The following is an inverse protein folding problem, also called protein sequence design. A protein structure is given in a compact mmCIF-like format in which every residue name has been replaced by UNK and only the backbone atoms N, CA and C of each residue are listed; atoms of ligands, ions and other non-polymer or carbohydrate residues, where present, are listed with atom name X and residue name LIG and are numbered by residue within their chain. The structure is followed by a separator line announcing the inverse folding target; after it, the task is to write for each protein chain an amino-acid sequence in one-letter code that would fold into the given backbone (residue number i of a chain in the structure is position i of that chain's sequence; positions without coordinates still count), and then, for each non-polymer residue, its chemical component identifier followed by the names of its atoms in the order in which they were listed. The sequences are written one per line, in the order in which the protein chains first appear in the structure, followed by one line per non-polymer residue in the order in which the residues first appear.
data_IF_211554390196
#
_entry.id   IF_211554390196
#
_cell.length_a   1.000
_cell.length_b   1.000
_cell.length_c   1.000
_cell.angle_alpha   90.00
_cell.angle_beta   90.00
_cell.angle_gamma   90.00
#
_symmetry.space_group_name_H-M   'P 1'
#
loop_
_entity.id
_entity.type
_entity.pdbx_description
1 polymer ?
#
# COMPACT_ATOMS: atom_id res chain seq x y z
N UNK A 1 -7.68 17.58 -35.72
CA UNK A 1 -8.01 16.10 -35.83
C UNK A 1 -7.97 16.00 -34.20
N UNK A 2 -8.94 15.38 -33.30
CA UNK A 2 -9.32 14.48 -32.43
C UNK A 2 -10.12 13.02 -32.32
N UNK A 3 -9.64 12.01 -33.31
CA UNK A 3 -10.29 10.90 -33.32
C UNK A 3 -9.28 9.67 -32.74
N UNK A 4 -9.84 9.27 -31.76
CA UNK A 4 -9.86 8.03 -31.41
C UNK A 4 -9.52 7.69 -29.87
N UNK A 5 -10.65 7.72 -29.20
CA UNK A 5 -10.74 7.50 -27.67
C UNK A 5 -12.14 6.35 -27.18
N UNK A 6 -12.15 5.63 -28.54
CA UNK A 6 -13.99 5.19 -28.48
C UNK A 6 -13.77 3.55 -28.91
N UNK A 7 -12.79 2.88 -28.38
CA UNK A 7 -12.61 1.49 -28.59
C UNK A 7 -12.28 0.96 -26.78
N UNK A 8 -12.83 1.20 -26.20
CA UNK A 8 -12.78 1.02 -23.88
C UNK A 8 -14.05 -0.34 -24.46
N UNK A 9 -13.81 -1.61 -24.01
CA UNK A 9 -14.52 -2.69 -24.17
C UNK A 9 -15.61 -2.62 -23.34
N UNK A 10 -17.30 -3.44 -23.99
CA UNK A 10 -18.54 -3.26 -23.31
C UNK A 10 -18.01 -3.53 -21.19
N UNK A 11 -17.53 -3.55 -20.58
CA UNK A 11 -17.16 -4.18 -19.58
C UNK A 11 -16.64 -2.79 -18.72
N UNK A 12 -15.82 -1.74 -18.96
CA UNK A 12 -15.98 -0.32 -18.75
C UNK A 12 -17.00 0.49 -18.67
N UNK A 13 -18.04 0.19 -19.07
CA UNK A 13 -18.99 1.06 -19.52
C UNK A 13 -20.00 1.55 -18.18
N UNK A 14 -19.66 0.96 -17.28
CA UNK A 14 -20.29 1.55 -15.68
C UNK A 14 -19.58 2.85 -15.40
N UNK A 15 -17.98 3.20 -15.48
CA UNK A 15 -17.21 3.97 -15.02
C UNK A 15 -16.59 5.16 -15.83
N UNK A 16 -17.64 5.56 -16.74
CA UNK A 16 -16.65 6.89 -17.63
C UNK A 16 -18.63 7.29 -18.25
N UNK A 17 -19.31 8.22 -17.42
CA UNK A 17 -20.12 9.42 -17.83
C UNK A 17 -19.60 10.20 -16.81
N UNK A 18 -19.42 11.25 -17.10
CA UNK A 18 -20.17 12.29 -18.35
C UNK A 18 -18.92 13.26 -19.03
N UNK A 19 -19.10 13.49 -19.94
CA UNK A 19 -18.44 14.78 -20.76
C UNK A 19 -19.12 16.00 -20.05
N UNK A 20 -19.60 16.32 -19.81
CA UNK A 20 -19.97 17.27 -19.25
C UNK A 20 -19.58 17.90 -17.52
N UNK A 21 -18.40 18.50 -18.04
CA UNK A 21 -17.97 19.22 -16.85
C UNK A 21 -18.22 19.83 -15.91
N UNK A 22 -18.60 19.33 -14.83
CA UNK A 22 -18.80 20.13 -13.59
C UNK A 22 -17.64 19.93 -12.84
N UNK A 23 -16.69 21.07 -12.95
CA UNK A 23 -15.72 20.98 -12.28
C UNK A 23 -15.24 20.21 -11.24
N UNK A 24 -14.90 19.61 -10.29
CA UNK A 24 -14.72 19.33 -9.16
C UNK A 24 -14.68 20.95 -8.28
N UNK A 25 -15.67 20.91 -7.33
CA UNK A 25 -15.49 22.23 -6.28
C UNK A 25 -14.45 22.00 -5.37
N UNK A 26 -13.75 22.85 -5.10
CA UNK A 26 -12.55 22.87 -4.09
C UNK A 26 -13.41 23.03 -2.36
N UNK A 27 -13.94 21.70 -2.24
CA UNK A 27 -15.14 21.84 -1.11
C UNK A 27 -13.96 20.66 -0.34
N UNK A 28 -12.62 20.44 -0.24
CA UNK A 28 -12.22 19.45 0.96
C UNK A 28 -11.99 20.02 2.18
N UNK A 29 -12.11 21.10 2.29
CA UNK A 29 -11.74 21.95 3.52
C UNK A 29 -13.19 21.51 4.55
N UNK A 30 -14.45 21.49 3.45
CA UNK A 30 -15.81 20.94 4.30
C UNK A 30 -15.68 19.93 5.04
N UNK A 31 -15.50 18.86 3.86
CA UNK A 31 -14.99 17.22 4.57
C UNK A 31 -14.29 17.10 5.92
N UNK A 32 -12.93 18.05 5.86
CA UNK A 32 -11.65 17.66 6.30
C UNK A 32 -12.28 18.53 7.64
N UNK A 33 -13.06 19.37 7.83
CA UNK A 33 -13.54 19.43 8.60
C UNK A 33 -14.47 19.11 9.10
N UNK A 34 -15.34 18.34 9.00
CA UNK A 34 -16.35 17.45 9.37
C UNK A 34 -16.15 16.36 9.88
N UNK A 35 -15.03 15.44 9.45
CA UNK A 35 -14.11 14.28 9.88
C UNK A 35 -13.19 14.70 10.63
N UNK A 36 -13.12 16.00 11.10
CA UNK A 36 -11.99 16.63 12.40
C UNK A 36 -13.19 17.07 12.93
N UNK A 37 -14.08 17.07 13.07
CA UNK A 37 -15.37 17.51 13.93
C UNK A 37 -15.79 16.08 15.09
N UNK A 38 -15.72 15.13 14.30
CA UNK A 38 -16.43 13.58 14.39
C UNK A 38 -14.94 13.18 15.54
N UNK A 39 -14.13 14.05 15.34
CA UNK A 39 -12.86 13.03 16.15
C UNK A 39 -11.73 12.28 15.84
N UNK A 40 -12.36 11.74 14.04
CA UNK A 40 -11.67 11.20 13.45
C UNK A 40 -10.27 10.40 13.18
N UNK A 41 -10.22 12.57 13.75
CA UNK A 41 -8.27 12.32 12.84
C UNK A 41 -7.52 12.10 14.54
N UNK A 42 -8.07 11.95 15.41
CA UNK A 42 -7.73 11.90 16.63
C UNK A 42 -6.45 11.03 16.81
N UNK A 43 -5.03 11.33 17.45
CA UNK A 43 -4.37 10.29 17.59
C UNK A 43 -4.48 8.77 18.93
N UNK A 44 -4.15 8.00 18.43
CA UNK A 44 -4.53 6.73 19.45
C UNK A 44 -3.52 6.43 20.04
N UNK A 45 -2.49 6.72 20.88
CA UNK A 45 -1.19 6.23 21.39
C UNK A 45 -1.21 5.13 22.36
N UNK A 46 -2.61 4.86 23.11
CA UNK A 46 -2.76 3.68 23.47
C UNK A 46 -2.81 2.23 22.68
N UNK A 47 -3.63 2.95 22.37
CA UNK A 47 -4.26 1.24 21.16
C UNK A 47 -2.93 1.01 20.10
N UNK A 48 -2.44 1.96 19.60
CA UNK A 48 -1.09 2.01 18.39
C UNK A 48 -0.53 1.29 19.68
N UNK A 49 -0.14 1.67 20.63
CA UNK A 49 0.97 0.77 21.68
C UNK A 49 0.65 -0.58 22.19
N UNK A 50 -0.73 -0.86 22.43
CA UNK A 50 -0.88 -2.05 22.07
C UNK A 50 -1.01 -2.94 21.15
N UNK A 51 -0.99 -2.64 19.90
CA UNK A 51 -0.88 -3.63 18.26
C UNK A 51 0.98 -3.52 18.55
N UNK A 52 1.79 -2.83 18.78
CA UNK A 52 2.93 -2.68 18.92
C UNK A 52 4.00 -3.68 19.47
N UNK A 53 3.46 -3.30 20.72
CA UNK A 53 3.45 -4.79 21.95
C UNK A 53 2.90 -6.00 21.26
N UNK A 54 1.72 -6.00 20.72
CA UNK A 54 1.06 -7.57 20.35
C UNK A 54 2.36 -8.06 19.11
N UNK A 55 2.26 -7.31 18.10
CA UNK A 55 3.19 -7.53 17.16
C UNK A 55 4.82 -8.15 17.47
N UNK A 56 5.34 -7.43 18.67
CA UNK A 56 6.82 -7.77 18.84
C UNK A 56 7.07 -8.54 19.82
N UNK A 57 5.68 -8.94 20.80
CA UNK A 57 5.46 -10.18 21.45
C UNK A 57 5.39 -11.45 20.70
N UNK A 58 4.54 -11.23 19.39
CA UNK A 58 4.14 -12.67 18.61
C UNK A 58 5.58 -13.01 17.81
N UNK A 59 6.24 -12.13 17.52
CA UNK A 59 7.32 -12.55 16.52
C UNK A 59 8.63 -12.73 17.60
N UNK A 60 8.22 -12.55 18.86
CA UNK A 60 9.52 -12.85 20.10
C UNK A 60 9.01 -14.63 20.30
N UNK A 61 7.80 -14.51 20.34
CA UNK A 61 7.47 -15.98 20.79
C UNK A 61 7.19 -16.86 19.51
N UNK A 62 6.87 -16.53 18.39
CA UNK A 62 7.44 -17.62 17.24
C UNK A 62 8.74 -17.88 17.20
N UNK A 63 10.02 -16.89 16.97
CA UNK A 63 11.41 -17.08 17.83
C UNK A 63 11.70 -18.16 18.75
N UNK A 64 10.96 -17.63 19.64
CA UNK A 64 11.34 -18.72 21.27
C UNK A 64 10.79 -19.95 21.24
N UNK A 65 9.42 -20.04 20.31
CA UNK A 65 9.12 -21.69 20.15
C UNK A 65 8.89 -22.14 18.52
N UNK A 66 10.30 -21.51 17.89
CA UNK A 66 10.22 -22.62 16.77
C UNK A 66 10.42 -23.76 16.81
N UNK A 67 11.38 -24.20 17.62
CA UNK A 67 11.35 -25.67 17.30
C UNK A 67 10.16 -26.61 17.49
N UNK A 68 8.85 -26.15 18.14
CA UNK A 68 8.22 -27.06 18.41
C UNK A 68 6.82 -27.02 17.35
N UNK A 69 7.28 -26.31 16.07
CA UNK A 69 6.52 -25.74 14.96
C UNK A 69 6.88 -27.06 13.79
N UNK A 70 5.77 -27.40 12.90
CA UNK A 70 6.22 -27.50 11.50
C UNK A 70 6.81 -26.16 10.62
N UNK A 71 7.54 -26.27 10.27
CA UNK A 71 8.18 -25.03 9.65
C UNK A 71 7.01 -24.62 8.36
N UNK A 72 5.83 -25.16 7.84
CA UNK A 72 5.34 -24.09 6.98
C UNK A 72 4.37 -23.69 7.70
N UNK A 73 4.08 -24.12 8.78
CA UNK A 73 2.88 -23.53 10.03
C UNK A 73 3.42 -22.20 10.60
N UNK A 74 5.05 -21.88 10.97
CA UNK A 74 5.50 -21.53 11.49
C UNK A 74 5.87 -20.07 10.67
N UNK A 75 5.89 -20.73 8.76
CA UNK A 75 6.27 -19.68 7.90
C UNK A 75 4.89 -19.07 7.92
N UNK A 76 3.64 -19.49 7.89
CA UNK A 76 2.37 -18.84 7.85
C UNK A 76 2.48 -18.04 9.08
N UNK A 77 2.53 -18.14 10.45
CA UNK A 77 2.38 -17.44 11.45
C UNK A 77 3.42 -16.32 11.51
N UNK A 78 4.70 -16.49 10.86
CA UNK A 78 5.40 -15.21 10.88
C UNK A 78 4.87 -14.44 9.90
N UNK A 79 4.61 -14.77 8.31
CA UNK A 79 3.96 -13.73 7.74
C UNK A 79 3.03 -13.48 8.36
N UNK A 80 1.53 -13.45 9.06
CA UNK A 80 0.77 -13.22 9.96
C UNK A 80 1.56 -12.00 10.21
N UNK A 81 2.42 -12.65 11.40
CA UNK A 81 3.20 -11.15 12.05
C UNK A 81 3.60 -10.41 11.36
N UNK A 82 4.51 -10.41 10.44
CA UNK A 82 5.25 -9.54 9.16
C UNK A 82 4.12 -8.69 8.37
N UNK A 83 2.85 -9.48 8.28
CA UNK A 83 2.45 -8.35 7.45
C UNK A 83 1.81 -7.12 8.49
N UNK A 84 0.92 -7.85 9.83
CA UNK A 84 1.14 -7.24 11.10
C UNK A 84 2.15 -6.06 11.41
N UNK A 85 3.22 -6.43 11.35
CA UNK A 85 4.37 -5.49 11.57
C UNK A 85 4.12 -4.20 10.35
N UNK A 86 4.28 -4.07 9.26
CA UNK A 86 3.89 -3.80 8.04
C UNK A 86 2.49 -2.16 8.16
N UNK A 87 1.32 -3.03 8.89
CA UNK A 87 0.58 -2.20 9.05
C UNK A 87 0.50 -1.19 9.60
N UNK A 88 1.24 -1.62 11.10
CA UNK A 88 1.81 -0.63 12.20
C UNK A 88 2.95 0.35 11.86
N UNK A 89 3.81 -0.10 10.82
CA UNK A 89 5.05 0.97 10.72
C UNK A 89 4.69 1.84 9.67
N UNK A 90 3.63 1.48 8.95
CA UNK A 90 2.65 2.12 8.24
C UNK A 90 2.03 3.49 8.66
N UNK A 91 1.15 3.06 10.05
CA UNK A 91 0.37 4.22 10.87
C UNK A 91 1.22 4.47 11.32
N UNK A 92 2.51 3.94 12.28
CA UNK A 92 3.21 4.90 12.75
C UNK A 92 3.73 6.21 12.40
N UNK A 93 4.58 5.63 11.00
CA UNK A 93 5.15 6.76 9.97
C UNK A 93 4.27 8.03 9.52
N UNK A 94 3.02 7.23 9.40
CA UNK A 94 1.66 8.65 9.15
C UNK A 94 1.48 9.08 10.00
N UNK A 95 2.38 8.75 11.42
CA UNK A 95 1.70 9.67 12.68
C UNK A 95 0.59 9.51 13.26
N UNK A 96 -0.24 8.18 12.93
CA UNK A 96 -1.70 7.82 13.29
C UNK A 96 -1.51 8.04 14.85
N UNK A 97 -0.63 6.97 14.94
CA UNK A 97 -0.49 6.76 16.83
C UNK A 97 -0.13 7.89 17.85
N UNK A 98 0.98 8.48 17.51
CA UNK A 98 2.10 9.85 17.92
C UNK A 98 1.85 10.77 16.88
N UNK A 99 1.21 12.14 17.84
CA UNK A 99 2.10 13.64 17.39
C UNK A 99 3.19 13.55 16.49
N UNK A 100 4.45 13.42 17.54
CA UNK A 100 5.66 13.45 16.82
C UNK A 100 6.23 13.03 15.86
N UNK A 101 6.90 13.38 14.79
CA UNK A 101 7.53 12.70 13.11
C UNK A 101 8.62 12.11 14.02
N UNK A 102 9.15 12.90 14.60
CA UNK A 102 10.60 12.05 15.24
C UNK A 102 10.39 11.06 16.20
N UNK A 103 9.88 11.45 17.32
CA UNK A 103 9.12 9.96 17.86
C UNK A 103 8.47 8.65 16.74
N UNK A 104 8.07 8.94 16.12
CA UNK A 104 6.95 7.87 15.34
C UNK A 104 8.21 7.42 14.64
N UNK A 105 8.55 8.03 13.73
CA UNK A 105 10.31 7.65 13.15
C UNK A 105 10.85 6.26 13.85
N UNK A 106 11.45 7.01 14.69
CA UNK A 106 11.62 5.76 16.17
C UNK A 106 11.53 4.52 16.48
N UNK A 107 9.83 5.20 16.37
CA UNK A 107 9.01 3.63 16.81
C UNK A 107 8.55 2.92 15.75
N UNK A 108 9.17 3.46 14.23
CA UNK A 108 8.75 2.47 13.18
C UNK A 108 10.05 1.51 13.76
N UNK A 109 11.07 1.35 13.46
CA UNK A 109 12.24 0.38 13.60
C UNK A 109 12.06 -0.82 14.17
N UNK A 110 11.70 -1.15 15.15
CA UNK A 110 11.08 -2.70 15.16
C UNK A 110 10.54 -2.86 14.22
N UNK A 111 9.49 -2.32 13.54
CA UNK A 111 8.48 -3.20 12.64
C UNK A 111 9.03 -2.74 11.24
N UNK A 112 9.76 -1.74 10.20
CA UNK A 112 10.34 -2.16 10.02
C UNK A 112 11.66 -2.62 9.51
N UNK A 113 12.76 -1.53 10.37
CA UNK A 113 14.01 -2.12 9.96
C UNK A 113 14.46 -3.62 10.69
N UNK A 114 13.68 -3.52 11.93
CA UNK A 114 14.14 -5.16 12.57
C UNK A 114 13.27 -6.58 12.06
N UNK A 115 12.22 -6.19 11.94
CA UNK A 115 11.18 -6.92 11.29
C UNK A 115 10.78 -7.80 9.64
N UNK A 116 11.15 -6.44 9.18
CA UNK A 116 11.27 -6.49 8.04
C UNK A 116 12.50 -6.26 6.80
N UNK A 117 13.44 -6.01 8.20
CA UNK A 117 14.15 -5.27 6.72
C UNK A 117 14.43 -4.01 6.23
N UNK A 118 12.75 -3.11 6.00
CA UNK A 118 12.99 -2.07 5.53
C UNK A 118 13.24 -0.64 6.04
N UNK A 119 13.48 0.20 4.93
CA UNK A 119 13.75 1.67 5.56
C UNK A 119 12.55 2.28 5.90
N UNK A 120 12.80 2.84 6.92
CA UNK A 120 11.22 3.78 7.43
C UNK A 120 11.67 5.40 6.74
N UNK A 121 12.73 5.43 6.46
CA UNK A 121 13.03 6.61 5.14
C UNK A 121 12.94 6.46 4.12
N UNK A 122 13.58 5.10 3.37
CA UNK A 122 13.03 5.01 1.99
C UNK A 122 11.37 5.25 1.55
N UNK A 123 10.54 4.30 2.64
CA UNK A 123 9.53 4.47 2.68
C UNK A 123 8.36 5.80 2.93
N UNK A 124 9.10 6.64 4.02
CA UNK A 124 8.74 7.98 4.34
C UNK A 124 8.62 9.05 2.87
N UNK A 125 9.52 8.74 2.60
CA UNK A 125 10.02 9.42 0.70
C UNK A 125 9.34 8.61 -0.30
N UNK A 126 8.93 7.22 -0.14
CA UNK A 126 8.25 6.55 -1.92
C UNK A 126 7.04 7.03 -1.34
N UNK A 127 6.26 6.66 0.45
CA UNK A 127 4.83 6.45 0.38
C UNK A 127 4.11 8.10 0.40
N UNK A 128 4.79 8.72 1.27
CA UNK A 128 4.38 10.04 2.06
C UNK A 128 4.75 11.28 0.96
N UNK A 129 5.90 11.24 0.40
CA UNK A 129 6.01 12.53 -0.26
C UNK A 129 5.91 12.22 -1.46
N UNK A 130 5.98 11.39 -2.11
CA UNK A 130 5.54 10.88 -3.65
C UNK A 130 4.44 10.49 -4.12
N UNK A 131 4.15 9.00 -3.68
CA UNK A 131 2.66 8.55 -3.62
C UNK A 131 1.37 8.89 -3.22
N UNK A 132 1.17 10.10 -2.19
CA UNK A 132 0.52 10.34 -1.53
C UNK A 132 -0.27 11.56 -1.97
N UNK A 133 0.96 12.14 -2.40
CA UNK A 133 1.06 13.72 -2.99
C UNK A 133 0.63 13.63 -4.58
N UNK A 134 1.21 12.80 -5.23
CA UNK A 134 1.49 12.61 -6.73
C UNK A 134 0.72 11.03 -7.45
N UNK A 135 -0.38 10.73 -6.53
CA UNK A 135 -0.55 9.33 -6.96
C UNK A 135 -0.84 9.43 -8.65
N UNK A 136 -0.51 8.32 -9.32
CA UNK A 136 -1.44 8.05 -10.53
C UNK A 136 -0.47 9.52 -11.61
N UNK A 137 0.20 9.88 -10.83
CA UNK A 137 0.94 11.43 -11.87
C UNK A 137 2.38 10.96 -12.42
N UNK A 138 2.09 10.47 -13.61
CA UNK A 138 3.13 9.40 -14.11
C UNK A 138 4.82 9.67 -14.06
N UNK A 139 4.77 11.39 -14.28
CA UNK A 139 6.23 11.62 -14.07
C UNK A 139 7.11 11.71 -12.61
N UNK A 140 5.96 11.07 -11.23
CA UNK A 140 6.18 11.09 -9.97
C UNK A 140 5.84 10.13 -9.67
N UNK A 141 4.78 9.36 -9.59
CA UNK A 141 4.25 8.31 -8.86
C UNK A 141 4.82 7.08 -9.25
N UNK A 142 6.18 6.26 -8.89
CA UNK A 142 6.62 5.32 -9.49
C UNK A 142 5.83 3.45 -9.34
N UNK A 143 5.05 3.79 -8.62
CA UNK A 143 3.64 2.45 -8.64
C UNK A 143 2.91 2.25 -9.67
N UNK A 144 2.72 3.38 -9.72
CA UNK A 144 1.98 2.96 -11.91
C UNK A 144 2.69 2.75 -13.02
N UNK A 145 3.91 3.00 -13.17
CA UNK A 145 5.02 2.57 -13.78
C UNK A 145 4.93 1.04 -13.89
N UNK A 146 4.35 0.36 -13.31
CA UNK A 146 4.52 -1.31 -13.32
C UNK A 146 4.34 -1.95 -14.64
N UNK A 147 5.24 -2.73 -15.06
CA UNK A 147 4.87 -3.65 -16.16
C UNK A 147 5.23 -2.49 -17.66
N UNK A 148 6.12 -2.03 -17.56
CA UNK A 148 6.74 -1.50 -18.24
C UNK A 148 5.33 -0.32 -18.70
N UNK A 149 5.25 0.47 -17.58
CA UNK A 149 4.19 1.26 -17.92
C UNK A 149 2.69 1.02 -18.63
N UNK A 150 2.48 -0.24 -17.94
CA UNK A 150 1.19 -0.94 -18.46
C UNK A 150 -0.11 0.09 -18.18
N UNK A 151 -0.18 0.59 -16.73
CA UNK A 151 -0.81 1.11 -16.30
C UNK A 151 -1.12 3.00 -16.38
N UNK A 152 -0.14 3.42 -17.00
CA UNK A 152 -0.25 4.90 -17.90
C UNK A 152 -1.22 4.86 -18.64
N UNK A 153 -0.76 6.10 -19.58
CA UNK A 153 -1.70 7.07 -20.69
C UNK A 153 -0.45 6.77 -21.52
N UNK A 154 0.87 6.92 -21.63
CA UNK A 154 2.10 6.13 -22.23
C UNK A 154 2.61 4.86 -22.14
N UNK A 155 2.10 3.98 -22.42
CA UNK A 155 2.50 2.42 -22.69
C UNK A 155 3.62 2.03 -22.98
N UNK A 156 4.40 1.04 -22.38
CA UNK A 156 5.80 0.89 -23.06
C UNK A 156 5.43 0.00 -24.16
N UNK A 157 6.66 -0.10 -25.10
CA UNK A 157 6.53 -0.89 -26.35
C UNK A 157 7.66 -1.76 -26.26
N UNK A 158 8.33 -2.63 -25.48
CA UNK A 158 8.88 -3.70 -25.14
C UNK A 158 8.55 -4.99 -25.80
N UNK A 159 8.73 -5.40 -26.45
CA UNK A 159 8.29 -6.72 -27.41
C UNK A 159 7.95 -7.88 -26.38
N UNK A 160 9.41 -8.48 -25.58
CA UNK A 160 9.53 -9.17 -24.50
C UNK A 160 8.11 -9.08 -23.74
N UNK A 161 8.60 -8.10 -22.75
CA UNK A 161 7.06 -7.41 -21.75
C UNK A 161 6.11 -7.39 -22.49
N UNK A 162 5.67 -7.58 -23.26
CA UNK A 162 4.00 -7.04 -24.23
C UNK A 162 3.82 -9.05 -24.48
N UNK A 163 5.09 -9.90 -25.05
CA UNK A 163 4.70 -11.18 -25.07
C UNK A 163 4.40 -11.32 -23.67
N UNK A 164 5.24 -11.37 -22.51
CA UNK A 164 5.34 -12.13 -21.54
C UNK A 164 4.20 -11.69 -20.38
N UNK A 165 3.63 -10.53 -20.45
CA UNK A 165 2.87 -9.66 -19.65
C UNK A 165 2.33 -10.21 -18.53
N UNK A 166 1.65 -10.89 -18.37
CA UNK A 166 1.02 -11.75 -18.02
C UNK A 166 1.98 -12.35 -16.56
N UNK A 167 3.07 -12.83 -17.01
CA UNK A 167 3.97 -14.04 -16.19
C UNK A 167 4.73 -13.27 -15.35
N UNK A 168 5.41 -11.94 -16.49
CA UNK A 168 5.79 -11.01 -15.59
C UNK A 168 5.07 -9.88 -14.73
N UNK A 169 4.25 -9.65 -14.92
CA UNK A 169 3.65 -8.71 -13.82
C UNK A 169 2.85 -9.90 -12.22
N UNK A 170 2.59 -10.81 -12.96
CA UNK A 170 1.55 -11.91 -12.09
C UNK A 170 2.62 -12.18 -10.86
N UNK A 171 4.21 -12.76 -12.32
CA UNK A 171 5.19 -13.84 -11.51
C UNK A 171 5.91 -12.11 -10.13
N UNK A 172 5.80 -11.36 -10.96
CA UNK A 172 6.71 -10.07 -10.15
C UNK A 172 5.85 -10.06 -8.56
N UNK A 173 4.91 -10.35 -8.15
CA UNK A 173 3.92 -10.12 -6.98
C UNK A 173 4.07 -10.90 -6.24
N UNK A 174 4.74 -12.27 -6.75
CA UNK A 174 5.63 -12.88 -5.23
C UNK A 174 7.49 -12.53 -5.03
N UNK A 175 7.71 -11.15 -5.48
CA UNK A 175 9.30 -11.14 -5.16
C UNK A 175 9.06 -9.41 -4.96
N UNK A 176 7.75 -8.64 -4.09
CA UNK A 176 7.83 -8.04 -3.39
C UNK A 176 8.20 -7.60 -2.42
N UNK A 177 8.16 -8.45 -1.46
CA UNK A 177 9.01 -8.00 0.01
C UNK A 177 10.57 -7.70 -0.44
N UNK A 178 11.36 -8.73 -1.60
CA UNK A 178 12.61 -8.69 -1.50
C UNK A 178 12.77 -7.30 -2.45
N UNK A 179 12.20 -6.98 -3.20
CA UNK A 179 12.12 -5.97 -4.14
C UNK A 179 12.15 -4.59 -3.15
N UNK A 180 10.75 -4.53 -2.09
CA UNK A 180 11.45 -3.66 -1.23
C UNK A 180 12.74 -3.36 -0.18
N UNK A 181 12.95 -4.53 0.47
CA UNK A 181 14.27 -4.95 0.78
C UNK A 181 15.37 -4.46 0.10
N UNK A 182 15.36 -4.30 -1.16
CA UNK A 182 16.53 -4.04 -1.96
C UNK A 182 16.32 -2.58 -2.49
N UNK A 183 15.38 -2.01 -2.36
CA UNK A 183 14.90 -0.81 -2.75
C UNK A 183 15.02 0.04 -1.78
N UNK A 184 14.80 -0.75 0.01
CA UNK A 184 15.37 0.16 0.91
C UNK A 184 16.76 -0.12 0.90
N UNK A 185 17.83 -0.72 1.15
CA UNK A 185 18.89 -0.62 0.97
C UNK A 185 19.94 -0.34 -0.05
N UNK A 186 19.35 0.38 -0.74
CA UNK A 186 20.06 0.97 -2.20
C UNK A 186 19.53 2.30 -1.95
N UNK A 187 18.24 2.74 -0.96
CA UNK A 187 18.13 3.96 -0.86
C UNK A 187 19.04 4.41 0.47
N UNK A 188 19.14 3.61 1.20
CA UNK A 188 19.64 4.41 2.91
C UNK A 188 21.50 4.38 2.08
N UNK A 189 21.77 3.30 1.09
CA UNK A 189 23.37 3.37 0.86
C UNK A 189 23.32 4.78 0.16
N UNK A 190 22.63 4.81 -0.82
CA UNK A 190 22.90 6.00 -1.45
C UNK A 190 22.77 7.55 -0.71
N UNK A 191 21.83 7.56 0.34
CA UNK A 191 21.70 8.80 1.16
C UNK A 191 22.64 8.53 2.11
N UNK A 192 23.52 7.90 2.19
CA UNK A 192 24.64 7.77 3.51
C UNK A 192 23.85 7.28 5.00
N UNK A 193 22.79 6.56 5.18
CA UNK A 193 21.93 6.89 6.33
C UNK A 193 22.39 5.17 7.09
N UNK A 194 23.65 5.96 7.38
CA UNK A 194 24.23 4.21 8.17
C UNK A 194 23.45 4.02 9.43
N UNK A 195 22.69 4.31 10.58
CA UNK A 195 22.04 4.15 11.69
C UNK A 195 20.75 3.15 11.39
N UNK A 196 20.57 3.52 9.97
CA UNK A 196 19.02 2.58 9.53
C UNK A 196 19.62 1.91 9.06
N UNK A 197 20.59 1.84 7.88
CA UNK A 197 20.87 0.59 7.31
C UNK A 197 21.83 -0.36 8.15
N UNK A 198 22.17 0.08 9.39
CA UNK A 198 22.81 -1.16 10.36
C UNK A 198 21.21 -1.62 11.30
N UNK A 199 20.65 -0.95 11.40
CA UNK A 199 18.96 -1.50 11.91
C UNK A 199 18.36 -2.37 11.17
N UNK A 200 18.52 -1.91 9.95
CA UNK A 200 18.26 -3.04 8.79
C UNK A 200 18.91 -4.28 8.68
N UNK A 201 20.22 -4.44 8.55
CA UNK A 201 21.07 -5.54 8.56
C UNK A 201 20.91 -5.90 9.96
N UNK A 202 20.37 -5.55 10.90
CA UNK A 202 20.17 -6.36 12.47
C UNK A 202 19.06 -8.02 11.86
N UNK A 203 18.41 -7.33 11.32
CA UNK A 203 17.02 -8.61 10.89
C UNK A 203 17.46 -9.85 10.47
N UNK A 204 18.55 -9.81 9.32
CA UNK A 204 19.07 -11.04 9.14
C UNK A 204 19.79 -12.05 10.51
N UNK A 205 20.60 -11.86 11.19
CA UNK A 205 21.04 -12.25 12.40
C UNK A 205 19.97 -12.78 13.65
N UNK A 206 18.95 -11.67 13.34
CA UNK A 206 17.84 -11.71 14.54
C UNK A 206 16.85 -12.67 14.52
N UNK A 207 16.58 -12.45 13.11
CA UNK A 207 15.34 -13.82 12.75
C UNK A 207 15.62 -15.04 11.92
N UNK A 208 16.77 -14.45 11.09
CA UNK A 208 17.15 -15.56 9.99
C UNK A 208 18.15 -16.17 10.96
N UNK A 209 19.00 -15.84 11.64
CA UNK A 209 20.15 -16.25 12.80
C UNK A 209 19.80 -17.01 13.53
N UNK A 210 18.26 -16.97 14.00
CA UNK A 210 17.93 -17.51 15.13
C UNK A 210 17.47 -18.54 15.09
N UNK A 211 16.47 -18.40 13.57
CA UNK A 211 15.63 -19.70 12.99
C UNK A 211 16.80 -21.12 12.75
N UNK A 212 18.46 -20.35 12.08
CA UNK A 212 19.37 -21.21 12.12
C UNK A 212 19.34 -22.22 13.23
N UNK A 213 19.84 -21.42 13.53
CA UNK A 213 20.01 -22.35 15.03
C UNK A 213 18.86 -22.76 15.92
N UNK A 214 17.91 -22.39 16.05
CA UNK A 214 16.70 -23.22 16.33
C UNK A 214 16.51 -24.22 15.79
N UNK A 215 15.90 -24.30 14.50
CA UNK A 215 15.53 -25.38 13.90
C UNK A 215 16.01 -25.99 12.39
N UNK A 216 17.24 -25.69 12.24
CA UNK A 216 18.26 -25.60 11.59
C UNK A 216 18.38 -24.68 9.77
N UNK A 217 19.32 -25.24 8.86
CA UNK A 217 19.05 -24.54 7.77
C UNK A 217 18.04 -24.58 6.89
N UNK A 218 17.74 -26.17 6.55
CA UNK A 218 16.63 -26.68 5.91
C UNK A 218 15.21 -26.23 6.28
N UNK A 219 14.99 -26.32 7.18
CA UNK A 219 13.54 -26.15 7.78
C UNK A 219 14.02 -24.38 8.06
N UNK A 220 14.85 -23.53 8.01
CA UNK A 220 14.79 -22.08 8.14
C UNK A 220 14.48 -21.54 6.72
N UNK A 221 15.25 -22.15 5.49
CA UNK A 221 14.71 -22.23 4.26
C UNK A 221 13.35 -22.18 3.91
N UNK A 222 12.64 -23.26 4.56
CA UNK A 222 11.34 -23.62 4.25
C UNK A 222 10.28 -22.57 4.80
N UNK A 223 10.62 -22.30 6.26
CA UNK A 223 10.13 -21.16 6.73
C UNK A 223 10.31 -19.82 5.49
N UNK A 224 11.26 -19.41 5.46
CA UNK A 224 11.53 -18.81 4.48
C UNK A 224 11.13 -18.03 3.11
N UNK A 225 10.97 -19.63 2.88
CA UNK A 225 10.39 -19.65 1.20
C UNK A 225 8.78 -19.13 1.48
N UNK A 226 8.42 -20.20 2.43
CA UNK A 226 6.45 -19.54 2.87
C UNK A 226 6.53 -18.22 3.40
N UNK A 227 7.12 -17.41 3.63
CA UNK A 227 7.10 -16.31 4.11
C UNK A 227 7.36 -15.15 2.99
N UNK A 228 8.32 -15.88 1.72
CA UNK A 228 8.21 -15.15 0.66
C UNK A 228 7.14 -15.19 -0.01
N UNK A 229 6.56 -15.91 -0.38
CA UNK A 229 5.38 -17.04 -1.46
C UNK A 229 4.03 -16.22 -0.59
N UNK A 230 4.04 -15.83 0.29
CA UNK A 230 2.48 -15.54 1.15
C UNK A 230 2.67 -14.01 1.55
N UNK A 231 3.70 -13.55 2.12
CA UNK A 231 3.63 -12.15 2.33
C UNK A 231 3.79 -11.50 1.26
N UNK A 232 4.69 -11.92 -0.01
CA UNK A 232 4.94 -10.93 -1.20
C UNK A 232 3.15 -11.00 -1.82
N UNK A 233 2.55 -11.54 -2.15
CA UNK A 233 1.25 -11.49 -2.95
C UNK A 233 0.62 -10.95 -1.71
N UNK A 234 0.40 -11.36 -0.47
CA UNK A 234 -0.49 -10.17 0.64
C UNK A 234 0.19 -8.61 0.49
N UNK A 235 1.22 -8.07 0.14
CA UNK A 235 1.46 -6.49 0.02
C UNK A 235 0.76 -6.08 -1.28
N UNK A 236 1.40 -7.33 -2.66
CA UNK A 236 0.94 -6.93 -3.96
C UNK A 236 -0.85 -6.41 -3.66
N UNK A 237 -1.05 -8.01 -3.13
CA UNK A 237 -2.91 -7.11 -2.88
C UNK A 237 -3.28 -6.10 -2.42
N UNK A 238 -2.82 -5.75 -1.14
CA UNK A 238 -2.99 -4.68 -0.30
C UNK A 238 -2.62 -3.19 -1.31
N UNK A 239 -1.93 -3.37 -1.89
CA UNK A 239 -1.42 -2.19 -2.78
C UNK A 239 -2.39 -2.16 -4.25
N UNK A 240 -2.16 -3.22 -5.21
CA UNK A 240 -2.26 -2.97 -6.47
C UNK A 240 -3.86 -2.79 -6.81
N UNK A 241 -4.33 -3.30 -6.34
CA UNK A 241 -5.85 -3.13 -6.05
C UNK A 241 -6.83 -1.85 -5.77
N UNK A 242 -5.75 -1.03 -4.83
CA UNK A 242 -6.40 0.52 -4.37
C UNK A 242 -6.12 1.58 -5.69
N UNK A 243 -5.48 1.74 -6.69
CA UNK A 243 -4.93 2.47 -7.85
C UNK A 243 -4.24 2.03 -8.95
N UNK A 244 -4.34 0.64 -9.32
CA UNK A 244 -3.84 0.41 -10.94
C UNK A 244 -4.75 -0.17 -11.39
N UNK A 245 -5.25 0.82 -12.08
CA UNK A 245 -6.05 0.85 -13.23
C UNK A 245 -7.06 2.14 -13.17
N UNK A 246 -7.02 2.53 -11.98
CA UNK A 246 -7.78 4.18 -12.34
C UNK A 246 -7.38 4.92 -12.83
N UNK A 247 -8.03 6.28 -13.05
CA UNK A 247 -7.01 7.52 -13.77
C UNK A 247 -5.81 7.60 -13.32
N UNK A 248 -5.04 8.29 -14.55
CA UNK A 248 -3.55 8.56 -14.64
C UNK A 248 -3.23 9.70 -15.52
N UNK A 249 -2.64 10.53 -14.56
CA UNK A 249 -2.59 12.03 -15.46
C UNK A 249 -1.14 12.72 -15.32
N UNK A 250 -1.17 12.84 -16.55
CA UNK A 250 0.67 13.71 -16.98
C UNK A 250 0.89 14.76 -15.39
N UNK A 251 1.66 15.42 -15.61
CA UNK A 251 1.90 16.47 -14.26
C UNK A 251 1.63 17.53 -14.84
N UNK A 252 1.06 18.06 -15.83
CA UNK A 252 0.60 19.00 -16.18
C UNK A 252 -0.73 18.99 -16.50
N UNK A 253 -1.49 17.86 -16.53
CA UNK A 253 -3.05 17.56 -16.25
C UNK A 253 -3.51 17.48 -14.61
N UNK A 254 -2.31 17.02 -14.10
CA UNK A 254 -2.55 16.67 -12.08
C UNK A 254 -2.20 17.81 -12.26
N UNK A 255 -1.67 19.14 -12.07
CA UNK A 255 -1.44 20.45 -11.92
C UNK A 255 -2.96 21.33 -11.87
N UNK A 256 -4.05 20.64 -12.83
CA UNK A 256 -5.22 21.84 -12.81
C UNK A 256 -6.16 20.83 -11.59
N UNK A 257 -5.73 19.57 -11.44
CA UNK A 257 -6.92 19.26 -10.11
C UNK A 257 -6.81 19.49 -9.35
N UNK A 258 -8.21 19.43 -8.39
CA UNK A 258 -7.90 20.38 -6.58
C UNK A 258 -7.33 18.56 -5.83
N UNK A 259 -6.82 19.13 -5.08
CA UNK A 259 -6.32 18.07 -4.22
C UNK A 259 -7.84 16.89 -4.11
N UNK A 260 -8.80 17.00 -3.72
CA UNK A 260 -9.77 16.18 -3.68
C UNK A 260 -10.30 15.34 -4.87
N UNK A 261 -10.00 16.15 -6.23
CA UNK A 261 -10.36 15.65 -6.97
C UNK A 261 -9.28 14.52 -8.01
N UNK A 262 -8.04 14.78 -7.30
CA UNK A 262 -7.05 14.33 -7.70
C UNK A 262 -6.65 12.63 -6.99
N UNK A 263 -7.20 12.97 -5.89
CA UNK A 263 -7.37 11.81 -4.58
C UNK A 263 -8.50 10.84 -5.23
N UNK A 264 -9.34 11.47 -5.39
CA UNK A 264 -10.78 10.55 -5.50
C UNK A 264 -10.93 9.83 -7.50
N UNK A 265 -9.97 10.50 -8.60
CA UNK A 265 -9.60 9.76 -9.36
C UNK A 265 -8.71 8.95 -9.34
N UNK A 266 -8.15 9.08 -8.65
CA UNK A 266 -6.75 8.18 -9.11
C UNK A 266 -6.64 6.93 -8.01
N UNK A 267 -7.46 6.89 -6.95
CA UNK A 267 -7.91 5.73 -6.12
C UNK A 267 -8.89 4.98 -6.17
N UNK A 268 -9.17 3.93 -5.69
CA UNK A 268 -10.43 3.33 -5.26
C UNK A 268 -10.44 3.01 -4.01
N UNK A 269 -12.04 2.75 -3.68
CA UNK A 269 -11.78 1.72 -1.99
C UNK A 269 -12.62 0.94 -2.48
N UNK A 270 -12.34 -0.41 -1.67
CA UNK A 270 -12.75 -1.93 -1.91
C UNK A 270 -14.49 -2.63 -0.57
N UNK A 271 -15.18 -2.79 -1.02
CA UNK A 271 -15.98 -3.52 -0.22
C UNK A 271 -15.59 -4.73 0.16
N UNK A 272 -16.42 -5.48 1.07
CA UNK A 272 -16.44 -6.56 1.58
C UNK A 272 -16.84 -6.95 2.76
N UNK A 273 -16.57 -5.98 3.69
CA UNK A 273 -16.91 -6.02 5.38
C UNK A 273 -15.97 -5.88 6.21
N UNK A 274 -15.66 -6.57 7.25
CA UNK A 274 -14.72 -6.73 8.08
C UNK A 274 -13.69 -7.49 7.74
N UNK A 275 -14.01 -8.33 7.05
CA UNK A 275 -12.58 -9.43 6.74
C UNK A 275 -11.81 -8.45 5.72
N UNK A 276 -12.40 -8.03 4.58
CA UNK A 276 -11.32 -7.33 3.66
C UNK A 276 -10.78 -6.29 4.65
N UNK A 277 -11.54 -5.52 5.43
CA UNK A 277 -10.94 -4.16 6.49
C UNK A 277 -9.56 -4.62 6.54
N UNK A 278 -9.90 -6.32 7.36
CA UNK A 278 -8.64 -6.69 8.69
C UNK A 278 -7.53 -7.64 7.55
N UNK A 279 -7.85 -8.36 6.53
CA UNK A 279 -6.90 -8.43 6.03
C UNK A 279 -6.11 -7.28 4.77
N UNK A 280 -6.61 -6.19 4.09
CA UNK A 280 -6.35 -5.16 3.56
C UNK A 280 -5.54 -4.21 4.76
N UNK A 281 -5.61 -4.32 5.93
CA UNK A 281 -5.18 -3.87 6.90
C UNK A 281 -6.19 -2.14 7.06
N UNK A 282 -6.94 -2.03 6.39
CA UNK A 282 -8.00 -0.59 5.72
C UNK A 282 -7.19 0.15 4.77
N UNK A 283 -6.14 -0.37 4.18
CA UNK A 283 -6.27 0.39 2.57
C UNK A 283 -7.01 -0.03 1.84
N UNK A 284 -8.10 -1.19 2.25
CA UNK A 284 -9.17 -0.95 1.36
C UNK A 284 -9.66 0.65 1.38
N UNK A 285 -9.68 1.19 2.26
CA UNK A 285 -10.13 2.67 1.81
C UNK A 285 -9.45 3.37 1.42
N UNK A 286 -9.02 3.13 0.40
CA UNK A 286 -7.99 4.03 -0.22
C UNK A 286 -7.71 5.54 -0.59
N UNK A 287 -9.70 5.51 -1.21
CA UNK A 287 -9.56 7.54 -1.58
C UNK A 287 -9.14 8.01 0.05
N UNK A 288 -9.66 7.58 1.10
CA UNK A 288 -10.20 7.93 2.63
C UNK A 288 -8.32 7.93 2.95
N UNK A 289 -7.73 6.94 2.99
CA UNK A 289 -6.08 6.98 2.92
C UNK A 289 -5.53 7.98 2.54
N UNK A 290 -5.70 8.34 1.33
CA UNK A 290 -5.26 9.79 0.36
C UNK A 290 -5.20 10.92 1.06
N UNK A 291 -6.81 11.03 0.85
CA UNK A 291 -7.95 12.17 1.52
C UNK A 291 -7.14 12.08 3.15
N UNK A 292 -7.24 11.61 4.06
CA UNK A 292 -6.47 11.54 5.78
C UNK A 292 -5.48 11.07 5.60
N UNK A 293 -4.46 11.01 5.48
CA UNK A 293 -3.28 10.03 5.63
C UNK A 293 -3.01 9.47 7.46
N UNK A 294 -3.42 10.75 8.31
CA UNK A 294 -3.27 11.00 9.20
C UNK A 294 -4.48 10.26 10.41
N UNK A 295 -5.36 9.91 9.27
CA UNK A 295 -6.58 9.04 9.69
C UNK A 295 -6.26 7.98 10.56
N UNK A 296 -6.30 7.33 11.93
CA UNK A 296 -6.24 5.68 12.35
C UNK A 296 -6.85 4.65 11.35
N UNK A 297 -6.26 4.13 11.14
CA UNK A 297 -6.86 2.95 10.36
C UNK A 297 -7.67 2.27 10.72
N UNK A 298 -8.24 2.61 11.70
CA UNK A 298 -9.08 2.30 12.80
C UNK A 298 -10.98 2.80 12.68
N UNK A 299 -10.19 4.07 12.52
CA UNK A 299 -11.43 5.25 12.12
C UNK A 299 -11.89 5.20 10.65
N UNK A 300 -10.87 4.27 9.37
CA UNK A 300 -11.16 4.32 8.15
C UNK A 300 -12.37 4.15 7.70
N UNK A 301 -12.63 3.32 8.02
CA UNK A 301 -14.44 2.72 7.70
C UNK A 301 -15.29 3.83 8.27
N UNK A 302 -15.14 4.88 9.31
CA UNK A 302 -16.00 5.44 9.36
C UNK A 302 -16.21 6.88 8.42
N UNK A 303 -14.44 7.41 8.21
CA UNK A 303 -14.44 8.36 7.66
C UNK A 303 -15.40 8.06 5.95
N UNK A 304 -14.89 6.67 5.98
CA UNK A 304 -15.28 6.28 4.39
C UNK A 304 -16.39 6.08 4.59
N UNK A 305 -17.17 6.23 5.24
CA UNK A 305 -18.66 5.98 5.51
C UNK A 305 -19.06 7.94 5.05
N UNK A 306 -18.09 9.23 5.69
CA UNK A 306 -18.54 10.67 5.61
C UNK A 306 -18.36 10.93 4.19
N UNK A 307 -16.91 10.48 3.93
CA UNK A 307 -16.63 10.38 2.38
C UNK A 307 -17.38 10.46 1.47
N UNK A 308 -18.13 9.08 1.01
CA UNK A 308 -19.40 8.51 0.05
C UNK A 308 -20.44 9.41 0.71
N UNK A 309 -21.06 9.49 1.61
CA UNK A 309 -22.14 10.84 1.97
C UNK A 309 -21.89 11.84 1.62
N UNK A 310 -20.69 12.68 1.27
CA UNK A 310 -20.27 13.76 1.07
C UNK A 310 -20.15 13.72 -0.44
N UNK A 311 -19.74 12.61 -1.04
CA UNK A 311 -19.69 12.61 -2.41
C UNK A 311 -20.43 12.50 -2.63
N UNK A 312 -22.26 11.81 -2.65
CA UNK A 312 -23.02 11.91 -2.59
C UNK A 312 -24.18 13.05 -3.00
N UNK A 313 -23.81 14.26 -1.41
CA UNK A 313 -24.55 15.39 -1.36
C UNK A 313 -24.18 16.38 -1.89
N UNK A 314 -22.57 16.34 -2.97
CA UNK A 314 -22.11 17.35 -3.68
C UNK A 314 -21.77 16.50 -5.42
N UNK A 315 -22.51 16.02 -5.59
CA UNK A 315 -22.47 14.84 -7.07
C UNK A 315 -21.15 14.68 -7.35
N UNK A 316 -20.55 14.20 -6.34
CA UNK A 316 -18.89 13.49 -6.65
C UNK A 316 -19.13 12.45 -7.04
N UNK A 317 -18.00 11.77 -7.98
CA UNK A 317 -18.01 10.74 -8.39
C UNK A 317 -17.09 9.73 -7.19
N UNK A 318 -17.38 8.43 -6.15
CA UNK A 318 -16.75 7.79 -5.66
C UNK A 318 -16.60 6.54 -6.00
N UNK A 319 -14.89 6.17 -6.45
CA UNK A 319 -14.84 4.87 -6.78
C UNK A 319 -14.96 3.51 -5.90
N UNK A 320 -15.52 2.84 -5.64
CA UNK A 320 -16.05 1.75 -4.63
C UNK A 320 -16.69 0.72 -5.72
N UNK A 321 -15.60 -0.45 -5.49
CA UNK A 321 -15.66 -1.79 -5.85
C UNK A 321 -15.55 -3.52 -4.95
N UNK A 322 -15.63 -3.91 -5.30
CA UNK A 322 -15.04 -5.39 -4.88
C UNK A 322 -13.25 -5.97 -5.31
N UNK A 323 -12.93 -6.29 -4.30
CA UNK A 323 -11.29 -7.22 -4.41
C UNK A 323 -11.21 -8.20 -6.13
N UNK A 324 -12.13 -8.59 -6.29
CA UNK A 324 -12.12 -9.77 -7.39
C UNK A 324 -12.74 -8.64 -8.55
N UNK A 325 -13.72 -7.59 -8.31
CA UNK A 325 -14.02 -6.59 -9.04
C UNK A 325 -12.23 -5.91 -9.74
N UNK A 326 -11.29 -5.31 -8.63
CA UNK A 326 -10.42 -4.98 -9.00
C UNK A 326 -9.29 -5.23 -10.15
N UNK A 327 -9.03 -6.70 -9.51
CA UNK A 327 -8.39 -7.49 -10.57
C UNK A 327 -8.82 -7.82 -11.72
N UNK A 328 -10.04 -8.21 -11.78
CA UNK A 328 -10.52 -7.92 -13.60
C UNK A 328 -9.93 -7.34 -14.09
N UNK A 329 -10.30 -5.29 -13.45
CA UNK A 329 -9.54 -4.63 -14.10
C UNK A 329 -8.86 -4.22 -14.71
N UNK A 330 -7.63 -4.85 -13.63
CA UNK A 330 -5.89 -4.62 -13.94
C UNK A 330 -5.66 -5.69 -14.84
N UNK A 331 -6.38 -6.67 -14.58
CA UNK A 331 -6.31 -7.98 -16.26
C UNK A 331 -7.33 -7.50 -17.24
N UNK A 332 -8.09 -6.78 -17.40
CA UNK A 332 -8.30 -5.91 -18.44
C UNK A 332 -7.50 -4.95 -18.93
N UNK A 333 -6.79 -4.41 -17.97
CA UNK A 333 -5.63 -3.33 -18.52
C UNK A 333 -4.22 -3.81 -19.21
N UNK A 334 -3.90 -5.31 -18.30
CA UNK A 334 -2.91 -6.21 -19.06
C UNK A 334 -3.53 -6.36 -20.26
N UNK A 335 -4.53 -6.92 -20.91
CA UNK A 335 -5.12 -7.46 -21.65
C UNK A 335 -5.00 -6.28 -23.04
N UNK A 336 -4.97 -5.06 -22.75
CA UNK A 336 -4.61 -4.09 -23.64
C UNK A 336 -3.54 -3.26 -24.15
N UNK A 337 -2.41 -3.88 -22.91
CA UNK A 337 -1.12 -3.77 -23.10
C UNK A 337 -0.49 -4.26 -24.43
#
# INVERSE_FOLDING_TARGET
MYKSYNNLNKYNRGIFMSTTATPYPDIFDELKSEVRKAGLLERIPVRGSIEMIAVIGSMVAALATAPMWNPILLGLFITLVMTRAVFVSHDVLHTQYFKSKSLSKKLSYPFSAFILSNSSSWWDFKHNVNHHTYCNIEEKDEDILALDRAFTQDKGSNPFVKKYKYLIFWGAQFFMFPAFIAQSYSFVIKRKLWGEFALMLMHWPIIWGTLIFQIGGLNTLIVALVVNFTLSPWLSFGFITNHLGCESFKEEEGKKLSWLELQMRTSRSLTGGAFVHWFYGGLNTQIEHHLFPKAPRFNLLKVQKMTRDFAKKHDLFYFETTPITAYVQINNVLKEY
#
